data_IF_767998216181
#
_entry.id   IF_767998216181
#
_cell.length_a   1.000
_cell.length_b   1.000
_cell.length_c   1.000
_cell.angle_alpha   90.00
_cell.angle_beta   90.00
_cell.angle_gamma   90.00
#
_symmetry.space_group_name_H-M   'P 1'
#
loop_
_entity.id
_entity.type
_entity.pdbx_description
1 polymer ?
#
# COMPACT_ATOMS: atom_id res chain seq x y z
N UNK A 1 8.51 -5.24 -43.96
CA UNK A 1 9.41 -4.99 -44.91
C UNK A 1 8.87 -4.33 -46.15
N UNK A 2 7.94 -3.24 -45.72
CA UNK A 2 7.50 -1.99 -46.87
C UNK A 2 7.79 -0.58 -46.51
N UNK A 3 8.47 -1.14 -44.88
CA UNK A 3 8.74 0.73 -45.26
C UNK A 3 10.12 1.01 -45.32
N UNK A 4 11.02 0.18 -45.24
CA UNK A 4 12.58 0.58 -45.94
C UNK A 4 12.09 1.27 -47.09
N UNK A 5 11.76 0.54 -48.39
CA UNK A 5 11.76 0.81 -49.70
C UNK A 5 11.51 1.94 -49.88
N UNK A 6 10.17 2.60 -48.52
CA UNK A 6 9.88 3.95 -48.77
C UNK A 6 10.67 4.82 -48.10
N UNK A 7 11.65 4.98 -47.26
CA UNK A 7 12.52 5.98 -47.47
C UNK A 7 13.93 6.10 -48.18
N UNK A 8 13.83 5.24 -48.93
CA UNK A 8 15.24 5.31 -50.07
C UNK A 8 14.36 6.04 -51.33
N UNK A 9 13.19 5.86 -51.45
CA UNK A 9 12.74 6.44 -52.81
C UNK A 9 12.17 7.81 -52.12
N UNK A 10 12.17 8.25 -50.90
CA UNK A 10 12.03 9.47 -50.43
C UNK A 10 13.53 10.24 -50.63
N UNK A 11 14.47 9.34 -50.27
CA UNK A 11 16.08 10.29 -50.28
C UNK A 11 16.40 10.30 -51.28
N UNK A 12 15.97 9.89 -52.48
CA UNK A 12 16.16 10.14 -53.74
C UNK A 12 15.28 10.95 -54.75
N UNK A 13 14.04 11.09 -53.94
CA UNK A 13 13.60 12.25 -54.16
C UNK A 13 14.05 13.69 -53.94
N UNK A 14 14.70 13.49 -52.59
CA UNK A 14 15.20 15.13 -51.98
C UNK A 14 16.38 14.77 -52.49
N UNK A 15 17.33 14.35 -52.71
CA UNK A 15 18.46 14.06 -53.34
C UNK A 15 17.91 15.16 -55.00
N UNK A 16 17.51 14.35 -55.97
CA UNK A 16 17.28 14.64 -57.28
C UNK A 16 16.91 16.22 -57.12
N UNK A 17 15.48 16.41 -56.67
CA UNK A 17 15.12 17.85 -56.50
C UNK A 17 16.01 19.02 -55.76
N UNK A 18 16.64 18.37 -54.72
CA UNK A 18 17.98 19.05 -54.20
C UNK A 18 18.89 20.14 -55.62
N UNK A 19 19.56 18.69 -55.91
CA UNK A 19 20.27 18.77 -57.18
C UNK A 19 19.52 19.97 -58.12
N UNK A 20 18.59 19.55 -58.99
CA UNK A 20 17.91 20.06 -59.89
C UNK A 20 17.72 21.82 -59.14
N UNK A 21 17.50 22.08 -57.78
CA UNK A 21 17.24 23.26 -57.29
C UNK A 21 18.75 24.60 -56.95
N UNK A 22 19.78 23.37 -56.68
CA UNK A 22 20.58 23.92 -56.67
C UNK A 22 21.43 25.06 -58.32
N UNK A 23 21.24 23.80 -59.61
CA UNK A 23 21.05 24.18 -60.84
C UNK A 23 20.38 25.43 -60.54
N UNK A 24 19.31 25.70 -60.36
CA UNK A 24 18.04 26.47 -60.84
C UNK A 24 18.79 27.82 -59.96
N UNK A 25 19.38 27.74 -58.98
CA UNK A 25 19.74 29.14 -58.06
C UNK A 25 21.23 29.23 -59.10
N UNK A 26 21.53 28.36 -59.84
CA UNK A 26 23.26 28.63 -60.16
C UNK A 26 22.68 29.77 -61.27
N UNK A 27 21.35 29.00 -62.25
CA UNK A 27 21.01 29.92 -63.81
C UNK A 27 20.17 31.54 -63.02
N UNK A 28 20.33 31.23 -61.35
CA UNK A 28 19.15 32.61 -61.10
C UNK A 28 20.46 33.68 -61.04
N UNK A 29 21.47 33.05 -60.39
CA UNK A 29 22.67 33.87 -59.66
C UNK A 29 23.52 34.58 -61.29
N UNK A 30 23.34 33.33 -62.36
CA UNK A 30 24.06 34.08 -63.45
C UNK A 30 22.65 35.11 -64.16
N UNK A 31 21.79 34.96 -64.34
CA UNK A 31 20.53 35.76 -64.48
C UNK A 31 20.64 37.01 -63.76
N UNK A 32 21.28 37.43 -62.64
CA UNK A 32 21.46 38.54 -61.86
C UNK A 32 22.25 39.21 -62.31
N UNK A 33 23.56 38.14 -62.18
CA UNK A 33 24.89 39.26 -62.46
C UNK A 33 24.62 39.81 -64.30
N UNK A 34 23.90 38.89 -65.02
CA UNK A 34 23.68 39.08 -66.55
C UNK A 34 22.79 40.90 -66.04
N UNK A 35 21.85 41.07 -65.27
CA UNK A 35 21.59 42.41 -65.34
C UNK A 35 21.85 43.30 -64.48
N UNK A 36 23.17 42.73 -63.57
CA UNK A 36 23.66 43.67 -62.71
C UNK A 36 24.89 44.32 -63.52
N UNK A 37 25.68 43.71 -64.26
CA UNK A 37 26.52 43.79 -64.83
C UNK A 37 27.10 44.17 -66.36
N UNK A 38 25.45 43.99 -67.20
CA UNK A 38 25.31 44.24 -68.53
C UNK A 38 26.20 42.68 -68.98
N UNK A 39 26.59 41.86 -69.04
CA UNK A 39 27.55 40.66 -69.45
C UNK A 39 26.30 39.45 -69.74
N UNK A 40 26.26 38.99 -71.13
CA UNK A 40 26.06 37.77 -71.77
C UNK A 40 25.82 36.74 -70.69
N UNK A 41 24.76 36.07 -71.01
CA UNK A 41 24.24 34.94 -69.26
C UNK A 41 25.53 33.96 -69.93
N UNK A 42 26.51 33.61 -69.25
CA UNK A 42 27.32 32.58 -69.12
C UNK A 42 26.91 31.39 -69.37
N UNK A 43 26.66 30.93 -67.99
CA UNK A 43 26.50 29.70 -67.86
C UNK A 43 24.99 29.18 -69.19
N UNK A 44 24.18 30.03 -69.78
CA UNK A 44 23.86 29.31 -71.01
C UNK A 44 24.21 29.11 -72.42
N UNK A 45 25.65 29.37 -72.26
CA UNK A 45 26.24 29.25 -73.55
C UNK A 45 27.37 28.13 -73.04
N UNK A 46 27.56 27.12 -72.20
CA UNK A 46 27.82 26.03 -71.85
C UNK A 46 26.86 24.80 -72.70
N UNK A 47 26.01 25.36 -72.93
CA UNK A 47 24.93 24.35 -73.12
C UNK A 47 24.88 24.04 -74.88
N UNK A 48 25.06 22.74 -75.52
CA UNK A 48 24.98 22.99 -76.93
C UNK A 48 24.18 23.21 -77.27
N UNK A 49 23.38 24.49 -77.62
CA UNK A 49 21.91 24.95 -77.59
C UNK A 49 22.70 26.18 -79.12
N UNK A 50 21.68 25.84 -79.89
CA UNK A 50 21.35 26.80 -81.18
C UNK A 50 22.09 28.30 -80.63
N UNK A 51 23.50 28.92 -80.82
CA UNK A 51 23.54 30.52 -80.38
C UNK A 51 22.53 31.29 -80.74
N UNK A 52 21.57 31.33 -82.07
CA UNK A 52 20.84 31.99 -82.78
C UNK A 52 19.04 32.12 -81.41
N UNK A 53 19.20 30.81 -81.07
CA UNK A 53 18.15 30.82 -79.94
C UNK A 53 18.10 31.04 -78.38
N UNK A 54 19.16 31.30 -78.20
CA UNK A 54 19.85 31.82 -77.16
C UNK A 54 19.82 32.90 -76.91
N UNK A 55 20.40 34.28 -78.08
CA UNK A 55 19.95 35.30 -77.94
C UNK A 55 18.70 36.11 -78.34
N UNK A 56 18.00 35.26 -78.59
CA UNK A 56 16.42 35.58 -78.46
C UNK A 56 16.13 35.92 -76.94
N UNK A 57 16.81 35.30 -76.37
CA UNK A 57 16.15 34.82 -74.46
C UNK A 57 16.90 36.37 -74.12
N UNK A 58 15.66 37.35 -73.92
CA UNK A 58 15.67 39.16 -73.31
C UNK A 58 16.39 38.46 -71.77
N UNK A 59 17.27 39.33 -70.92
CA UNK A 59 17.64 38.96 -69.65
C UNK A 59 16.93 39.01 -68.58
N UNK A 60 15.51 39.49 -69.02
CA UNK A 60 14.26 39.78 -68.22
C UNK A 60 13.70 38.44 -67.96
N UNK A 61 13.30 37.84 -68.56
CA UNK A 61 12.52 36.55 -69.42
C UNK A 61 13.81 35.92 -68.98
N UNK A 62 15.19 35.78 -69.00
CA UNK A 62 15.74 34.68 -68.42
C UNK A 62 15.81 34.94 -66.92
N UNK A 63 15.52 35.99 -66.26
CA UNK A 63 15.87 35.80 -64.64
C UNK A 63 14.37 35.22 -64.16
N UNK A 64 12.88 35.74 -64.84
CA UNK A 64 11.80 35.17 -64.21
C UNK A 64 11.55 33.70 -64.53
N UNK A 65 12.01 33.12 -65.32
CA UNK A 65 12.01 31.32 -65.43
C UNK A 65 12.92 31.12 -64.49
N UNK A 66 14.01 31.53 -64.61
CA UNK A 66 15.38 30.85 -63.15
C UNK A 66 14.71 31.37 -62.08
N UNK A 67 13.81 32.30 -62.01
CA UNK A 67 13.17 32.28 -60.39
C UNK A 67 11.93 31.48 -60.01
N UNK A 68 11.12 31.51 -61.24
CA UNK A 68 9.91 30.44 -61.03
C UNK A 68 10.49 28.96 -60.79
N UNK A 69 11.26 28.83 -61.59
CA UNK A 69 12.05 27.07 -61.79
C UNK A 69 12.13 27.06 -59.99
N UNK A 70 13.32 27.49 -59.61
CA UNK A 70 14.07 27.95 -58.33
C UNK A 70 12.88 27.71 -57.21
N UNK A 71 12.06 28.29 -57.16
CA UNK A 71 10.92 28.12 -56.25
C UNK A 71 9.56 27.40 -56.68
N UNK A 72 9.31 26.87 -57.90
CA UNK A 72 8.94 25.34 -57.65
C UNK A 72 9.69 24.34 -57.26
N UNK A 73 10.98 24.05 -57.97
CA UNK A 73 11.81 23.15 -57.39
C UNK A 73 11.88 22.88 -56.06
N UNK A 74 12.02 24.15 -55.07
CA UNK A 74 12.13 24.35 -53.65
C UNK A 74 11.33 24.07 -53.24
N UNK A 75 9.82 24.19 -53.61
CA UNK A 75 8.48 24.09 -52.75
C UNK A 75 8.51 22.78 -52.87
N UNK A 76 8.38 21.97 -53.95
CA UNK A 76 8.46 20.30 -54.15
C UNK A 76 9.46 19.54 -53.16
N UNK A 77 11.38 20.27 -53.27
CA UNK A 77 11.96 19.59 -52.21
C UNK A 77 11.36 19.65 -51.04
N UNK A 78 11.01 20.93 -50.07
CA UNK A 78 10.20 21.30 -49.41
C UNK A 78 9.15 20.08 -49.27
N UNK A 79 8.15 20.01 -49.50
CA UNK A 79 6.84 18.88 -49.52
C UNK A 79 7.54 17.65 -49.66
N UNK A 80 8.36 17.19 -50.50
CA UNK A 80 8.68 15.57 -50.37
C UNK A 80 9.51 15.55 -48.95
N UNK A 81 10.24 16.31 -48.24
CA UNK A 81 11.14 16.38 -47.40
C UNK A 81 10.18 16.67 -45.85
N UNK A 82 9.14 17.31 -45.64
CA UNK A 82 8.39 17.57 -44.87
C UNK A 82 7.01 17.11 -44.81
N UNK A 83 6.78 16.15 -45.49
CA UNK A 83 5.27 15.63 -45.76
C UNK A 83 5.26 14.38 -44.67
N UNK A 84 6.22 13.93 -43.69
CA UNK A 84 6.25 12.74 -43.35
C UNK A 84 6.45 13.15 -41.37
N UNK A 85 7.55 13.67 -41.07
CA UNK A 85 7.71 14.69 -39.76
C UNK A 85 6.78 14.95 -38.99
N UNK A 86 6.12 15.49 -39.67
CA UNK A 86 4.16 16.24 -38.56
C UNK A 86 3.25 15.17 -38.33
N UNK A 87 2.96 14.20 -39.52
CA UNK A 87 1.82 13.22 -39.76
C UNK A 87 2.80 12.19 -38.78
N UNK A 88 3.82 11.88 -39.00
CA UNK A 88 4.19 10.34 -37.72
C UNK A 88 4.06 10.93 -36.08
N UNK A 89 4.75 12.06 -36.01
CA UNK A 89 4.67 12.69 -34.49
C UNK A 89 3.28 13.17 -34.53
N UNK A 90 2.34 13.52 -35.15
CA UNK A 90 0.78 13.82 -34.54
C UNK A 90 0.50 11.48 -34.59
N UNK A 91 0.82 11.38 -34.92
CA UNK A 91 0.35 9.51 -35.12
C UNK A 91 0.59 8.89 -33.95
N UNK A 92 2.06 9.13 -33.74
CA UNK A 92 2.82 8.96 -32.13
C UNK A 92 1.66 9.45 -30.98
N UNK A 93 1.91 11.09 -30.69
CA UNK A 93 1.10 11.68 -29.93
C UNK A 93 -0.43 11.08 -29.73
N UNK A 94 -0.65 10.95 -31.14
CA UNK A 94 -2.41 10.42 -30.64
C UNK A 94 -2.50 8.65 -30.21
N UNK A 95 -1.50 8.15 -30.86
CA UNK A 95 -1.10 7.00 -30.21
C UNK A 95 -0.87 6.73 -28.66
N UNK A 96 0.22 7.59 -28.36
CA UNK A 96 0.91 7.70 -26.88
C UNK A 96 0.12 7.96 -26.20
N UNK A 97 -0.93 9.19 -26.67
CA UNK A 97 -2.24 9.23 -25.85
C UNK A 97 -3.71 8.18 -25.74
N UNK A 98 -3.56 7.54 -26.96
CA UNK A 98 -4.76 6.37 -26.66
C UNK A 98 -3.96 5.42 -25.66
N UNK A 99 -2.84 4.89 -25.75
CA UNK A 99 -2.22 4.21 -24.80
C UNK A 99 -2.54 4.48 -23.04
N UNK A 100 -2.12 5.88 -23.09
CA UNK A 100 -1.96 6.68 -21.63
C UNK A 100 -3.63 6.29 -21.25
N UNK A 101 -4.50 6.71 -22.06
CA UNK A 101 -6.32 6.31 -21.55
C UNK A 101 -6.62 5.18 -21.40
N UNK A 102 -5.48 3.86 -21.97
CA UNK A 102 -6.04 2.73 -22.05
C UNK A 102 -5.24 2.52 -20.45
N UNK A 103 -4.51 2.46 -20.56
CA UNK A 103 -3.38 2.27 -19.01
C UNK A 103 -4.42 3.25 -17.75
N UNK A 104 -4.70 4.65 -17.96
CA UNK A 104 -5.63 5.21 -16.77
C UNK A 104 -7.04 3.92 -16.54
N UNK A 105 -7.57 3.43 -17.94
CA UNK A 105 -8.88 3.14 -17.31
C UNK A 105 -8.56 1.64 -16.49
N UNK A 106 -7.15 0.98 -17.03
CA UNK A 106 -7.25 -0.24 -16.47
C UNK A 106 -6.61 -0.35 -14.50
N UNK A 107 -6.23 0.72 -14.62
CA UNK A 107 -5.75 1.49 -12.98
C UNK A 107 -6.35 1.61 -12.30
N UNK A 108 -7.53 2.37 -12.89
CA UNK A 108 -9.33 2.42 -12.45
C UNK A 108 -9.60 0.83 -12.23
N UNK A 109 -9.99 1.23 -12.93
CA UNK A 109 -10.74 -0.74 -12.83
C UNK A 109 -9.72 -1.77 -11.81
N UNK A 110 -8.65 -1.75 -11.51
CA UNK A 110 -7.72 -2.36 -10.23
C UNK A 110 -7.57 -1.58 -9.32
N UNK A 111 -8.07 -0.43 -9.16
CA UNK A 111 -8.19 0.64 -7.92
C UNK A 111 -10.25 0.26 -7.11
N UNK A 112 -10.86 -0.43 -8.55
CA UNK A 112 -12.33 -0.26 -7.97
C UNK A 112 -12.26 -1.64 -7.51
N UNK A 113 -11.33 -2.85 -8.10
CA UNK A 113 -11.35 -4.45 -7.73
C UNK A 113 -10.76 -4.22 -5.99
N UNK A 114 -10.01 -3.49 -5.75
CA UNK A 114 -9.66 -3.02 -4.39
C UNK A 114 -10.05 -2.49 -2.99
N UNK A 115 -10.72 -1.40 -3.89
CA UNK A 115 -12.12 -0.91 -3.01
C UNK A 115 -12.87 -1.58 -2.72
N UNK A 116 -13.60 -2.65 -3.57
CA UNK A 116 -14.53 -3.72 -3.17
C UNK A 116 -14.02 -4.73 -2.23
N UNK A 117 -12.84 -5.65 -2.15
CA UNK A 117 -12.15 -6.29 -1.82
C UNK A 117 -11.96 -6.07 -0.22
N UNK A 118 -11.40 -4.09 0.01
CA UNK A 118 -11.58 -3.69 1.31
C UNK A 118 -12.81 -3.24 1.84
N UNK A 119 -14.17 -3.38 0.87
CA UNK A 119 -15.27 -3.11 1.52
C UNK A 119 -16.27 -4.74 2.08
N UNK A 120 -15.61 -5.94 1.17
CA UNK A 120 -15.90 -6.72 1.87
C UNK A 120 -15.43 -7.11 3.08
N UNK A 121 -13.88 -6.81 3.51
CA UNK A 121 -12.76 -7.36 4.39
C UNK A 121 -13.66 -6.31 5.94
N UNK A 122 -13.89 -5.20 5.45
CA UNK A 122 -14.55 -4.00 6.24
C UNK A 122 -15.92 -4.98 7.21
N UNK A 123 -16.73 -5.50 6.27
CA UNK A 123 -18.13 -5.89 6.31
C UNK A 123 -18.02 -7.07 6.93
N UNK A 124 -16.88 -8.11 6.96
CA UNK A 124 -16.45 -9.28 7.58
C UNK A 124 -15.87 -9.06 9.25
N UNK A 125 -14.82 -7.99 9.04
CA UNK A 125 -14.96 -7.76 10.58
C UNK A 125 -15.74 -6.60 11.44
N UNK A 126 -16.93 -6.23 10.92
CA UNK A 126 -17.86 -5.25 11.65
C UNK A 126 -18.79 -6.96 12.03
N UNK A 127 -18.82 -8.16 11.53
CA UNK A 127 -19.93 -9.41 11.74
C UNK A 127 -18.76 -9.95 13.25
N UNK A 128 -17.27 -9.77 12.27
CA UNK A 128 -16.81 -10.79 13.87
C UNK A 128 -16.82 -9.21 15.11
N UNK A 129 -17.15 -8.62 14.91
CA UNK A 129 -16.92 -7.47 16.02
C UNK A 129 -18.20 -7.68 16.68
N UNK A 130 -19.34 -7.86 15.87
CA UNK A 130 -20.59 -8.10 16.87
C UNK A 130 -20.53 -9.73 17.50
N UNK A 131 -20.26 -10.89 16.72
CA UNK A 131 -20.10 -11.85 17.63
C UNK A 131 -19.61 -11.55 18.93
N UNK A 132 -18.09 -10.85 18.29
CA UNK A 132 -17.44 -10.86 19.71
C UNK A 132 -17.70 -10.00 20.91
N UNK A 133 -18.85 -9.29 20.49
CA UNK A 133 -19.54 -8.52 21.34
C UNK A 133 -21.15 -9.01 22.23
N UNK A 134 -21.40 -10.16 21.50
CA UNK A 134 -22.32 -11.21 21.62
C UNK A 134 -21.49 -11.90 22.87
N UNK A 135 -20.52 -12.57 22.31
CA UNK A 135 -20.07 -13.03 23.86
C UNK A 135 -19.28 -12.75 24.77
N UNK A 136 -19.13 -11.55 24.60
CA UNK A 136 -18.72 -10.66 25.92
C UNK A 136 -19.61 -10.38 26.94
N UNK A 137 -21.14 -10.37 26.11
CA UNK A 137 -22.34 -10.30 26.96
C UNK A 137 -22.66 -11.26 27.69
N UNK A 138 -22.86 -12.77 26.92
CA UNK A 138 -22.86 -13.97 27.56
C UNK A 138 -21.81 -13.77 28.60
N UNK A 139 -20.57 -13.88 28.46
CA UNK A 139 -19.40 -14.20 29.46
C UNK A 139 -19.88 -13.44 30.69
N UNK A 140 -20.22 -12.20 30.51
CA UNK A 140 -20.80 -11.08 31.58
C UNK A 140 -21.88 -11.75 32.56
N UNK A 141 -22.80 -12.52 31.72
CA UNK A 141 -24.13 -12.56 32.80
C UNK A 141 -23.66 -14.02 32.91
N UNK A 142 -22.93 -15.04 32.83
CA UNK A 142 -22.43 -16.15 33.56
C UNK A 142 -21.37 -15.81 34.48
N UNK A 143 -20.71 -14.71 34.61
CA UNK A 143 -19.98 -14.14 35.79
C UNK A 143 -20.64 -13.64 36.56
N UNK A 144 -22.07 -12.72 36.11
CA UNK A 144 -22.89 -12.48 37.57
C UNK A 144 -23.43 -13.67 38.11
N UNK A 145 -23.71 -14.81 37.14
CA UNK A 145 -24.30 -15.95 37.98
C UNK A 145 -23.39 -17.08 38.99
N UNK A 146 -21.74 -16.84 38.41
CA UNK A 146 -20.77 -17.26 39.60
C UNK A 146 -20.62 -16.34 40.64
N UNK A 147 -20.56 -15.23 40.59
CA UNK A 147 -20.18 -14.38 41.35
C UNK A 147 -21.04 -14.98 43.34
N UNK A 148 -22.11 -15.03 43.03
CA UNK A 148 -22.67 -15.86 44.62
C UNK A 148 -22.05 -16.97 45.00
N UNK A 149 -21.83 -17.72 44.16
CA UNK A 149 -20.78 -19.06 44.41
C UNK A 149 -19.28 -18.43 45.07
N UNK A 150 -18.81 -17.59 44.38
CA UNK A 150 -17.85 -17.06 45.19
C UNK A 150 -17.86 -16.67 46.32
N UNK A 151 -18.93 -15.84 46.72
CA UNK A 151 -19.34 -15.53 48.10
C UNK A 151 -19.33 -16.60 48.86
N UNK A 152 -20.48 -17.20 48.82
CA UNK A 152 -20.63 -18.73 49.37
C UNK A 152 -19.64 -19.34 49.49
N UNK A 153 -18.35 -19.43 48.42
CA UNK A 153 -17.10 -20.42 48.76
C UNK A 153 -16.44 -19.73 49.97
N UNK A 154 -16.36 -18.17 49.96
CA UNK A 154 -15.91 -17.84 50.48
C UNK A 154 -16.28 -17.74 52.23
N UNK A 155 -17.81 -18.00 52.48
CA UNK A 155 -18.41 -17.99 53.75
C UNK A 155 -18.33 -19.17 54.43
N UNK A 156 -18.31 -20.75 53.53
CA UNK A 156 -17.58 -21.97 54.13
C UNK A 156 -15.89 -21.86 54.35
N UNK A 157 -15.30 -21.16 53.71
CA UNK A 157 -14.28 -21.20 53.76
C UNK A 157 -14.02 -20.21 55.40
N UNK A 158 -14.65 -19.52 55.35
CA UNK A 158 -14.44 -18.95 57.16
C UNK A 158 -15.00 -19.73 57.93
N UNK A 159 -15.89 -20.15 57.94
CA UNK A 159 -16.55 -21.52 58.99
C UNK A 159 -15.50 -22.91 59.45
N UNK A 160 -14.78 -22.72 57.66
CA UNK A 160 -14.24 -24.29 58.43
C UNK A 160 -13.02 -23.31 59.35
N UNK A 161 -12.52 -22.61 58.90
CA UNK A 161 -11.75 -21.50 59.35
C UNK A 161 -11.73 -21.47 61.34
N UNK A 162 -13.28 -21.35 61.31
CA UNK A 162 -13.72 -21.03 62.80
C UNK A 162 -13.82 -22.60 63.29
N UNK A 163 -14.17 -23.38 62.55
CA UNK A 163 -14.48 -24.94 63.66
C UNK A 163 -13.24 -25.28 63.49
N UNK A 164 -12.67 -25.02 62.75
CA UNK A 164 -10.91 -25.93 62.92
C UNK A 164 -10.10 -25.03 64.35
N UNK A 165 -10.49 -23.35 64.40
CA UNK A 165 -9.88 -23.29 66.09
C UNK A 165 -10.42 -23.43 66.83
N UNK A 166 -12.11 -23.96 67.18
CA UNK A 166 -12.50 -24.67 67.89
C UNK A 166 -12.38 -26.49 68.37
N UNK A 167 -12.17 -26.83 67.42
CA UNK A 167 -11.31 -28.10 67.27
C UNK A 167 -10.18 -28.00 67.97
N UNK A 168 -9.38 -27.23 67.83
CA UNK A 168 -8.24 -26.75 68.44
C UNK A 168 -8.18 -27.14 69.72
N UNK A 169 -9.12 -25.80 69.96
CA UNK A 169 -9.59 -25.61 71.32
C UNK A 169 -10.02 -27.08 72.00
N UNK A 170 -10.83 -27.39 71.77
CA UNK A 170 -11.42 -28.62 72.45
C UNK A 170 -9.93 -29.58 72.74
N UNK A 171 -9.50 -29.47 71.58
CA UNK A 171 -8.16 -30.49 71.74
C UNK A 171 -7.14 -30.50 73.00
N UNK A 172 -6.87 -29.15 72.92
CA UNK A 172 -6.63 -28.67 73.99
C UNK A 172 -7.02 -28.63 75.62
N UNK A 173 -7.97 -28.51 75.56
CA UNK A 173 -8.96 -28.63 76.71
C UNK A 173 -8.85 -30.59 77.16
N UNK A 174 -8.95 -31.06 75.96
CA UNK A 174 -9.11 -32.97 76.43
C UNK A 174 -7.66 -33.09 76.78
N UNK A 175 -6.38 -32.48 75.75
CA UNK A 175 -5.06 -33.05 76.48
C UNK A 175 -4.76 -32.71 77.96
N UNK A 176 -5.58 -32.01 78.06
CA UNK A 176 -4.89 -31.61 79.67
C UNK A 176 -6.45 -31.14 80.97
N UNK A 177 -6.83 -32.53 81.09
CA UNK A 177 -7.94 -32.30 82.19
C UNK A 177 -7.79 -31.46 83.22
N UNK A 178 -6.92 -32.18 83.94
CA UNK A 178 -6.24 -31.30 85.12
C UNK A 178 -4.76 -30.28 85.64
N UNK A 179 -5.29 -29.57 85.88
CA UNK A 179 -4.72 -28.32 86.45
C UNK A 179 -3.73 -28.78 87.43
N UNK A 180 -2.52 -28.78 88.11
CA UNK A 180 -2.28 -28.71 89.46
C UNK A 180 -2.67 -27.40 89.71
N UNK A 181 -3.45 -27.45 91.24
CA UNK A 181 -3.77 -26.08 92.06
C UNK A 181 -2.59 -25.67 92.75
N UNK A 182 -1.69 -26.14 93.14
CA UNK A 182 -0.29 -25.70 93.37
C UNK A 182 0.58 -24.68 92.73
N UNK A 183 0.68 -25.51 91.24
CA UNK A 183 1.73 -24.41 90.16
C UNK A 183 0.74 -24.13 89.23
N UNK A 184 -0.49 -24.19 89.20
CA UNK A 184 -0.95 -24.37 87.91
C UNK A 184 -0.64 -24.73 86.21
N UNK A 185 0.59 -25.37 86.47
CA UNK A 185 0.64 -26.49 85.63
C UNK A 185 -0.29 -27.51 84.51
N UNK A 186 -0.63 -28.03 83.36
CA UNK A 186 -1.31 -28.83 83.14
C UNK A 186 -0.81 -30.34 83.32
N UNK A 187 -1.80 -31.31 83.68
CA UNK A 187 -1.26 -32.45 84.19
C UNK A 187 -2.67 -33.65 83.22
N UNK A 188 -1.33 -34.66 83.12
CA UNK A 188 -2.58 -35.59 82.43
C UNK A 188 -2.98 -36.51 82.81
N UNK A 189 -4.75 -36.60 82.82
CA UNK A 189 -5.35 -37.46 84.12
C UNK A 189 -4.61 -38.22 84.37
N UNK A 190 -3.83 -39.12 84.36
CA UNK A 190 -3.32 -40.75 84.58
C UNK A 190 -2.32 -40.38 85.53
N UNK A 191 -1.54 -39.28 85.77
CA UNK A 191 -0.93 -38.97 86.99
C UNK A 191 -1.70 -38.86 88.26
N UNK A 192 -1.44 -39.61 89.20
CA UNK A 192 -1.81 -39.12 90.70
C UNK A 192 -1.49 -38.15 91.66
N UNK A 193 -0.11 -37.76 91.02
CA UNK A 193 1.08 -36.96 91.62
C UNK A 193 1.34 -35.78 90.61
N UNK A 194 1.01 -34.55 90.87
CA UNK A 194 1.95 -33.60 89.58
C UNK A 194 3.26 -33.88 89.20
N UNK A 195 3.63 -33.86 87.90
CA UNK A 195 4.88 -34.38 88.02
C UNK A 195 6.06 -33.01 87.79
N UNK A 196 5.38 -31.78 88.09
CA UNK A 196 6.01 -30.53 88.03
C UNK A 196 6.44 -30.22 89.27
N UNK A 197 5.45 -30.37 90.68
CA UNK A 197 5.60 -29.61 91.83
C UNK A 197 5.40 -30.92 92.91
N UNK A 198 5.27 -32.02 92.57
CA UNK A 198 4.86 -33.46 93.74
C UNK A 198 3.91 -33.44 94.60
N UNK A 199 3.03 -32.28 94.16
CA UNK A 199 1.65 -32.54 94.95
C UNK A 199 0.42 -33.50 94.68
N UNK A 200 0.19 -34.31 95.31
CA UNK A 200 -0.66 -35.82 95.14
C UNK A 200 -2.39 -34.86 94.32
N UNK A 201 -2.69 -35.05 93.58
CA UNK A 201 -4.07 -35.01 92.85
C UNK A 201 -5.43 -35.21 93.18
N UNK A 202 -6.06 -34.93 93.89
CA UNK A 202 -7.14 -35.27 94.54
C UNK A 202 -7.93 -35.97 93.04
N UNK A 203 -8.99 -37.68 92.86
CA UNK A 203 -9.52 -37.39 92.06
C UNK A 203 -10.66 -36.44 92.22
N UNK A 204 -11.46 -36.04 90.93
CA UNK A 204 -12.59 -35.16 91.14
C UNK A 204 -13.23 -35.54 90.61
N UNK A 205 -14.43 -36.39 91.80
CA UNK A 205 -15.52 -37.20 91.37
C UNK A 205 -16.61 -36.92 92.61
N UNK A 206 -17.08 -35.46 92.13
CA UNK A 206 -18.64 -34.70 92.59
C UNK A 206 -19.04 -33.42 91.96
N UNK A 207 -18.82 -33.37 90.55
CA UNK A 207 -19.63 -32.49 89.77
C UNK A 207 -20.34 -33.45 88.44
N UNK A 208 -20.97 -34.76 88.21
CA UNK A 208 -21.83 -35.09 87.04
C UNK A 208 -23.51 -35.12 87.71
N UNK A 209 -23.80 -35.04 89.06
CA UNK A 209 -24.90 -34.87 89.37
C UNK A 209 -25.67 -34.06 88.87
N UNK A 210 -25.54 -32.76 88.34
CA UNK A 210 -26.24 -31.58 87.77
C UNK A 210 -26.58 -31.10 86.78
N UNK A 211 -26.61 -32.49 85.65
CA UNK A 211 -27.18 -32.56 84.32
C UNK A 211 -28.36 -33.24 83.67
N UNK A 212 -29.54 -33.59 85.25
CA UNK A 212 -30.60 -34.14 85.14
C UNK A 212 -31.84 -33.41 85.33
N UNK A 213 -31.85 -31.83 84.71
CA UNK A 213 -32.55 -31.01 84.59
C UNK A 213 -32.55 -30.10 83.62
N UNK A 214 -33.15 -30.82 82.57
CA UNK A 214 -33.37 -29.53 81.32
C UNK A 214 -33.38 -29.78 79.97
N UNK A 215 -34.66 -31.13 80.19
CA UNK A 215 -35.24 -31.45 79.16
C UNK A 215 -36.31 -30.14 78.73
#
# INVERSE_FOLDING_TARGET
MNAGRKLDQKGFGVWLFSIITAIAVAHLADAANTIIFNKPPTLLSLYPVDEAKIQAITPNVYLLVTALSTIIFWGITCAIAFENPVEAFLNKILSDAKKQSAVETQLLEEKSEILDVMNETVEMNNEILSEVKDLIYNIRAEIKEIQPLKEGVEKIKAELTHLKKELKSFEEKLRHPKICVTCGKPVLPEFNVCPYCGEILKPINEQIASLEKYY
#
